data_IF_547864014420
#
_entry.id   IF_547864014420
#
_cell.length_a   1.000
_cell.length_b   1.000
_cell.length_c   1.000
_cell.angle_alpha   90.00
_cell.angle_beta   90.00
_cell.angle_gamma   90.00
#
_symmetry.space_group_name_H-M   'P 1'
#
loop_
_entity.id
_entity.type
_entity.pdbx_description
1 polymer ?
#
# COMPACT_ATOMS: atom_id res chain seq x y z
N UNK A 1 59.34 7.68 3.33
CA UNK A 1 58.64 8.76 3.60
C UNK A 1 57.46 8.46 5.01
N UNK A 2 57.85 8.53 6.05
CA UNK A 2 56.90 7.99 7.57
C UNK A 2 55.43 8.56 6.99
N UNK A 3 54.26 8.17 6.28
CA UNK A 3 52.67 8.60 6.75
C UNK A 3 52.21 9.15 8.05
N UNK A 4 51.52 10.00 8.10
CA UNK A 4 51.05 10.17 9.08
C UNK A 4 50.12 9.46 9.55
N UNK A 5 50.36 8.91 11.01
CA UNK A 5 49.75 7.99 11.15
C UNK A 5 48.02 8.09 11.45
N UNK A 6 46.79 7.09 10.88
CA UNK A 6 45.59 7.47 10.69
C UNK A 6 45.32 8.19 11.91
N UNK A 7 45.34 7.53 12.92
CA UNK A 7 45.16 8.47 14.43
C UNK A 7 45.80 10.16 14.56
N UNK A 8 46.55 10.41 14.09
CA UNK A 8 47.26 11.90 13.79
C UNK A 8 46.30 12.97 13.28
N UNK A 9 45.80 12.25 11.88
CA UNK A 9 44.97 12.35 11.38
C UNK A 9 43.47 12.53 11.67
N UNK A 10 43.07 11.99 12.92
CA UNK A 10 41.75 12.29 13.68
C UNK A 10 42.04 13.41 14.65
N UNK A 11 42.78 14.00 15.39
CA UNK A 11 43.05 15.05 15.61
C UNK A 11 42.84 16.69 14.51
N UNK A 12 42.69 15.96 13.43
CA UNK A 12 42.85 17.14 12.52
C UNK A 12 41.20 17.62 12.83
N UNK A 13 40.89 18.69 12.41
CA UNK A 13 39.51 19.83 12.12
C UNK A 13 39.00 19.12 10.95
N UNK A 14 39.53 18.41 10.30
CA UNK A 14 38.82 18.48 8.79
C UNK A 14 39.10 16.99 8.23
N UNK A 15 39.57 16.38 9.80
CA UNK A 15 39.60 14.75 8.75
C UNK A 15 37.79 14.03 9.19
N UNK A 16 37.44 13.67 8.25
CA UNK A 16 36.41 12.83 7.94
C UNK A 16 35.96 12.14 8.85
N UNK A 17 36.61 11.32 9.38
CA UNK A 17 36.29 10.41 10.35
C UNK A 17 36.68 10.83 12.08
N UNK A 18 36.57 12.20 11.88
CA UNK A 18 36.90 13.14 13.46
C UNK A 18 35.07 12.74 14.00
N UNK A 19 35.08 12.29 15.51
CA UNK A 19 34.00 12.46 16.02
C UNK A 19 32.97 13.47 15.63
N UNK A 20 33.37 14.67 15.66
CA UNK A 20 32.99 15.99 15.00
C UNK A 20 31.90 16.59 13.77
N UNK A 21 33.15 15.56 12.87
CA UNK A 21 32.45 16.08 11.62
C UNK A 21 31.80 14.53 11.68
N UNK A 22 32.04 13.25 11.85
CA UNK A 22 31.02 12.69 11.91
C UNK A 22 29.60 12.90 12.72
N UNK A 23 29.57 13.71 13.58
CA UNK A 23 28.37 14.13 14.39
C UNK A 23 27.69 14.88 13.43
N UNK A 24 28.18 15.97 12.59
CA UNK A 24 27.68 16.70 11.53
C UNK A 24 27.21 15.81 10.54
N UNK A 25 27.56 15.20 10.04
CA UNK A 25 27.20 14.28 8.46
C UNK A 25 26.02 13.62 9.43
N UNK A 26 25.99 13.14 10.41
CA UNK A 26 24.63 12.41 10.98
C UNK A 26 23.54 13.27 11.10
N UNK A 27 24.12 14.13 11.89
CA UNK A 27 23.06 15.35 12.26
C UNK A 27 22.02 15.89 10.79
N UNK A 28 23.15 16.45 9.71
CA UNK A 28 22.13 16.35 8.59
C UNK A 28 21.84 15.74 7.51
N UNK A 29 22.22 14.30 7.73
CA UNK A 29 21.46 12.84 7.62
C UNK A 29 20.25 12.94 7.70
N UNK A 30 20.15 13.20 9.43
CA UNK A 30 18.88 13.00 9.69
C UNK A 30 18.11 14.40 9.49
N UNK A 31 18.46 15.40 9.62
CA UNK A 31 17.78 16.83 8.60
C UNK A 31 17.07 16.61 7.66
N UNK A 32 17.71 15.67 6.27
CA UNK A 32 17.92 15.25 5.49
C UNK A 32 16.51 14.05 5.21
N UNK A 33 16.52 13.40 6.17
CA UNK A 33 15.42 12.40 5.93
C UNK A 33 14.29 12.38 6.43
N UNK A 34 14.23 13.89 7.61
CA UNK A 34 12.90 14.76 8.11
C UNK A 34 12.86 15.37 7.41
N UNK A 35 13.51 16.28 6.80
CA UNK A 35 13.10 17.27 5.35
C UNK A 35 12.25 16.19 4.31
N UNK A 36 12.67 15.05 3.64
CA UNK A 36 12.39 14.30 2.79
C UNK A 36 10.97 13.82 3.14
N UNK A 37 10.61 13.12 4.44
CA UNK A 37 9.66 12.67 4.99
C UNK A 37 8.28 13.86 5.11
N UNK A 38 8.52 15.42 5.43
CA UNK A 38 7.63 16.62 5.31
C UNK A 38 7.24 16.66 3.99
N UNK A 39 7.92 16.47 3.48
CA UNK A 39 8.01 16.92 1.66
C UNK A 39 6.71 16.12 1.19
N UNK A 40 7.13 14.67 1.55
CA UNK A 40 6.22 13.22 0.81
C UNK A 40 4.92 13.41 1.63
N UNK A 41 4.60 13.47 3.06
CA UNK A 41 3.73 13.95 3.50
C UNK A 41 2.96 15.17 2.87
N UNK A 42 3.42 16.35 2.85
CA UNK A 42 2.79 17.81 1.85
C UNK A 42 2.62 17.13 0.68
N UNK A 43 3.23 16.58 -0.40
CA UNK A 43 2.54 16.32 -1.47
C UNK A 43 1.78 15.30 -1.23
N UNK A 44 1.28 13.82 -0.57
CA UNK A 44 0.52 13.12 -0.32
C UNK A 44 -1.04 13.92 0.16
N UNK A 45 -0.80 14.90 1.26
CA UNK A 45 -2.07 15.87 1.51
C UNK A 45 -2.63 16.62 0.37
N UNK A 46 -1.50 17.24 -0.18
CA UNK A 46 -1.93 18.31 -1.66
C UNK A 46 -2.77 17.20 -2.22
N UNK A 47 -2.60 16.31 -2.78
CA UNK A 47 -2.82 14.89 -3.93
C UNK A 47 -4.35 14.84 -3.19
N UNK A 48 -4.61 14.27 -2.00
CA UNK A 48 -5.77 14.03 -1.61
C UNK A 48 -6.78 15.40 -1.07
N UNK A 49 -6.24 16.59 -1.43
CA UNK A 49 -7.01 18.00 -1.53
C UNK A 49 -7.54 17.69 -3.16
N UNK A 50 -6.34 17.87 -3.92
CA UNK A 50 -6.94 17.96 -5.63
C UNK A 50 -8.07 16.83 -5.75
N UNK A 51 -7.91 15.77 -4.98
CA UNK A 51 -8.93 14.90 -5.16
C UNK A 51 -10.21 15.09 -4.79
N UNK A 52 -10.19 15.45 -3.73
CA UNK A 52 -11.62 16.07 -3.15
C UNK A 52 -12.21 17.32 -3.70
N UNK A 53 -11.11 18.25 -3.85
CA UNK A 53 -12.18 19.41 -5.12
C UNK A 53 -12.64 18.78 -6.71
N UNK A 54 -12.06 17.46 -6.97
CA UNK A 54 -12.40 17.27 -8.26
C UNK A 54 -13.73 16.42 -7.88
N UNK A 55 -13.43 15.65 -6.97
CA UNK A 55 -14.79 14.78 -6.39
C UNK A 55 -16.02 15.77 -6.36
N UNK A 56 -15.66 16.60 -5.47
CA UNK A 56 -16.55 17.94 -4.98
C UNK A 56 -17.01 18.71 -6.08
N UNK A 57 -16.37 18.39 -7.19
CA UNK A 57 -16.90 19.69 -8.22
C UNK A 57 -18.10 19.01 -8.97
N UNK A 58 -18.16 17.69 -9.29
CA UNK A 58 -19.33 16.52 -9.72
C UNK A 58 -20.47 16.53 -9.11
N UNK A 59 -20.54 17.03 -7.85
CA UNK A 59 -21.57 17.19 -7.18
C UNK A 59 -23.10 17.62 -7.14
N UNK A 60 -24.31 17.76 -6.69
CA UNK A 60 -24.94 19.39 -7.19
C UNK A 60 -24.30 20.34 -6.01
N UNK A 61 -24.26 21.66 -6.18
CA UNK A 61 -24.56 23.01 -5.50
C UNK A 61 -24.74 22.77 -4.03
N UNK A 62 -25.79 22.49 -3.81
CA UNK A 62 -26.04 22.34 -2.10
C UNK A 62 -25.12 21.32 -1.20
N UNK A 63 -24.57 19.98 -2.06
CA UNK A 63 -24.08 19.11 -1.59
C UNK A 63 -22.36 19.28 -1.13
N UNK A 64 -22.32 20.10 -2.07
CA UNK A 64 -20.96 20.68 -2.71
C UNK A 64 -20.44 21.86 -1.67
N UNK A 65 -21.26 22.52 -0.92
CA UNK A 65 -21.26 23.39 0.31
C UNK A 65 -20.95 22.92 1.53
N UNK A 66 -22.28 22.05 1.32
CA UNK A 66 -22.19 20.85 3.02
C UNK A 66 -20.70 20.20 3.00
N UNK A 67 -20.20 19.49 1.95
CA UNK A 67 -19.11 18.85 1.86
C UNK A 67 -17.85 19.67 2.21
N UNK A 68 -17.76 20.45 1.78
CA UNK A 68 -16.29 21.75 1.63
C UNK A 68 -16.64 22.46 3.53
N UNK A 69 -18.24 22.55 3.87
CA UNK A 69 -18.50 22.71 5.40
C UNK A 69 -17.69 21.83 6.63
N UNK A 70 -18.28 20.72 5.75
CA UNK A 70 -17.66 19.73 7.00
C UNK A 70 -15.92 19.01 7.05
N UNK A 71 -15.21 19.33 5.65
CA UNK A 71 -14.14 19.42 5.61
C UNK A 71 -13.12 20.64 6.55
N UNK A 72 -13.98 21.73 6.01
CA UNK A 72 -13.34 22.95 7.21
C UNK A 72 -13.60 22.86 8.91
N UNK A 73 -14.66 21.90 9.04
CA UNK A 73 -14.73 21.56 10.73
C UNK A 73 -13.63 20.79 10.78
N UNK A 74 -13.22 20.22 9.96
CA UNK A 74 -12.16 18.86 10.43
C UNK A 74 -11.36 19.09 11.18
N UNK A 75 -10.49 20.62 11.16
CA UNK A 75 -9.42 20.70 12.38
C UNK A 75 -9.72 21.00 13.51
N UNK A 76 -11.49 21.23 13.93
CA UNK A 76 -11.82 21.36 15.12
C UNK A 76 -11.99 20.28 15.97
N UNK A 77 -12.62 19.07 15.37
CA UNK A 77 -12.57 17.77 15.56
C UNK A 77 -11.27 16.54 15.62
N UNK A 78 -11.09 16.33 16.74
CA UNK A 78 -10.23 14.97 16.85
C UNK A 78 -11.07 13.67 16.04
N UNK A 79 -10.20 13.02 15.46
CA UNK A 79 -10.73 11.57 15.16
C UNK A 79 -11.00 10.95 16.22
N UNK A 80 -12.17 10.06 16.51
CA UNK A 80 -11.93 9.34 18.00
C UNK A 80 -11.08 7.98 17.80
N UNK A 81 -10.21 7.59 18.97
CA UNK A 81 -9.02 6.77 19.12
C UNK A 81 -10.00 5.40 18.34
N UNK A 82 -9.03 4.72 17.92
CA UNK A 82 -9.75 3.20 16.53
C UNK A 82 -10.47 3.31 15.89
N UNK A 83 -10.73 4.85 15.12
CA UNK A 83 -11.85 4.88 14.23
C UNK A 83 -11.13 4.41 12.96
N UNK A 84 -9.81 4.38 12.46
CA UNK A 84 -9.02 4.14 11.39
C UNK A 84 -9.12 2.51 11.68
N UNK A 85 -9.15 1.82 12.91
CA UNK A 85 -8.83 0.40 12.60
C UNK A 85 -10.36 -0.01 12.46
N UNK A 86 -11.17 0.79 12.20
CA UNK A 86 -12.71 0.19 12.69
C UNK A 86 -12.62 0.48 10.44
N UNK A 87 -12.78 1.52 10.03
CA UNK A 87 -13.00 1.72 8.50
C UNK A 87 -11.74 0.95 7.74
N UNK A 88 -10.73 0.51 8.52
CA UNK A 88 -10.00 -0.31 7.47
C UNK A 88 -10.42 -1.59 7.46
N UNK A 89 -11.21 -2.17 8.39
CA UNK A 89 -11.69 -3.24 8.68
C UNK A 89 -13.09 -3.68 7.86
N UNK A 90 -13.92 -2.42 7.81
CA UNK A 90 -14.74 -2.13 6.82
C UNK A 90 -14.75 -2.20 5.32
N UNK A 91 -13.47 -1.42 5.01
CA UNK A 91 -12.84 -1.56 3.56
C UNK A 91 -12.29 -3.00 3.54
N UNK A 92 -12.04 -3.97 4.54
CA UNK A 92 -11.37 -5.23 4.04
C UNK A 92 -12.29 -6.07 3.70
N UNK A 93 -13.40 -5.86 4.42
CA UNK A 93 -14.91 -6.66 4.52
C UNK A 93 -15.91 -6.71 3.50
N UNK A 94 -15.80 -5.17 2.85
CA UNK A 94 -15.87 -5.18 2.11
C UNK A 94 -15.47 -5.29 0.52
N UNK A 95 -14.29 -5.35 0.60
CA UNK A 95 -13.32 -6.33 -0.76
C UNK A 95 -13.32 -7.57 -0.85
N UNK A 96 -13.38 -8.40 0.77
CA UNK A 96 -13.73 -9.83 0.99
C UNK A 96 -15.18 -10.42 0.06
N UNK A 97 -16.30 -9.59 0.40
CA UNK A 97 -17.42 -9.31 -0.27
C UNK A 97 -17.64 -9.21 -1.69
N UNK A 98 -17.00 -8.25 -1.97
CA UNK A 98 -16.59 -7.96 -3.69
C UNK A 98 -16.36 -9.12 -4.28
N UNK A 99 -14.83 -9.22 -3.90
CA UNK A 99 -14.04 -11.08 -4.01
C UNK A 99 -15.44 -12.13 -3.90
N UNK A 100 -15.94 -12.39 -3.07
CA UNK A 100 -17.05 -13.60 -3.36
C UNK A 100 -17.80 -12.86 -4.21
N UNK A 101 -18.40 -11.78 -4.52
CA UNK A 101 -19.18 -11.68 -5.36
C UNK A 101 -18.73 -12.02 -6.92
N UNK A 102 -17.57 -11.45 -7.18
CA UNK A 102 -17.06 -12.09 -8.22
C UNK A 102 -16.81 -13.15 -8.45
N UNK A 103 -16.66 -14.12 -7.86
CA UNK A 103 -16.09 -15.29 -7.47
C UNK A 103 -17.66 -16.28 -7.99
N UNK A 104 -18.83 -15.49 -7.43
CA UNK A 104 -20.04 -16.50 -7.52
C UNK A 104 -20.65 -15.94 -8.91
N UNK A 105 -20.45 -15.04 -9.26
CA UNK A 105 -20.34 -14.68 -11.00
C UNK A 105 -20.20 -15.20 -12.07
N UNK A 106 -18.67 -15.31 -11.69
CA UNK A 106 -17.40 -16.21 -12.55
C UNK A 106 -17.83 -17.53 -12.76
N UNK A 107 -17.91 -18.29 -11.43
CA UNK A 107 -18.91 -19.68 -11.16
C UNK A 107 -20.01 -19.72 -12.15
N UNK A 108 -21.44 -18.63 -11.99
CA UNK A 108 -22.50 -19.12 -12.82
C UNK A 108 -21.99 -18.48 -14.56
N UNK A 109 -20.97 -18.07 -14.97
CA UNK A 109 -20.67 -17.57 -16.11
C UNK A 109 -20.10 -19.55 -16.73
N UNK A 110 -19.15 -19.63 -15.82
CA UNK A 110 -18.77 -20.93 -15.73
C UNK A 110 -19.92 -22.11 -16.28
N UNK A 111 -20.79 -22.28 -15.52
CA UNK A 111 -21.83 -23.20 -15.38
C UNK A 111 -22.67 -23.01 -16.48
N UNK A 112 -22.58 -21.70 -16.63
CA UNK A 112 -23.54 -20.95 -18.51
C UNK A 112 -22.96 -21.30 -19.48
N UNK A 113 -21.69 -21.04 -19.70
CA UNK A 113 -20.92 -21.75 -20.48
C UNK A 113 -20.81 -23.36 -20.83
N UNK A 114 -20.55 -24.29 -19.73
CA UNK A 114 -20.83 -25.52 -19.88
C UNK A 114 -22.36 -25.97 -20.58
N UNK A 115 -23.42 -25.13 -20.08
CA UNK A 115 -24.85 -25.85 -20.51
C UNK A 115 -24.78 -25.29 -22.17
N UNK A 116 -24.08 -24.38 -22.58
CA UNK A 116 -24.33 -23.89 -23.83
C UNK A 116 -23.15 -24.72 -24.77
N UNK A 117 -22.57 -25.57 -24.05
CA UNK A 117 -21.38 -26.83 -24.90
C UNK A 117 -22.19 -27.78 -24.45
N UNK A 118 -23.26 -28.33 -24.03
CA UNK A 118 -23.97 -29.38 -23.85
C UNK A 118 -23.06 -30.30 -23.14
N UNK A 119 -22.25 -29.65 -21.93
CA UNK A 119 -21.73 -30.35 -20.82
C UNK A 119 -22.70 -30.30 -19.73
N UNK A 120 -22.46 -31.62 -18.67
CA UNK A 120 -23.07 -31.10 -17.29
C UNK A 120 -22.58 -29.96 -16.54
N UNK A 121 -23.09 -29.69 -15.73
CA UNK A 121 -22.42 -29.04 -14.51
C UNK A 121 -21.32 -29.69 -13.80
N UNK A 122 -20.23 -28.97 -13.21
CA UNK A 122 -19.42 -29.54 -12.84
C UNK A 122 -19.96 -30.06 -11.19
N UNK A 123 -19.10 -31.07 -10.55
CA UNK A 123 -19.69 -31.30 -9.55
C UNK A 123 -18.84 -30.56 -8.59
N UNK A 124 -19.29 -30.19 -6.96
CA UNK A 124 -18.37 -29.77 -5.85
C UNK A 124 -17.18 -30.58 -5.71
N UNK A 125 -17.22 -31.78 -5.70
CA UNK A 125 -15.72 -32.48 -6.09
C UNK A 125 -14.46 -32.27 -6.89
N UNK A 126 -15.10 -31.70 -8.11
CA UNK A 126 -14.31 -31.77 -9.24
C UNK A 126 -13.81 -30.11 -9.26
N UNK A 127 -14.78 -28.81 -8.79
CA UNK A 127 -14.21 -28.11 -8.74
C UNK A 127 -13.33 -27.89 -7.65
N UNK A 128 -13.46 -28.64 -6.63
CA UNK A 128 -12.21 -28.52 -5.08
C UNK A 128 -11.19 -29.44 -5.81
N UNK A 129 -11.12 -30.26 -6.74
CA UNK A 129 -9.82 -30.88 -7.31
C UNK A 129 -8.97 -29.85 -8.13
N UNK A 130 -9.79 -28.85 -9.06
CA UNK A 130 -8.97 -28.30 -9.82
C UNK A 130 -8.89 -27.20 -9.04
N UNK A 131 -9.22 -26.78 -8.10
CA UNK A 131 -8.67 -25.49 -7.29
C UNK A 131 -7.42 -26.02 -6.66
N UNK A 132 -7.64 -27.27 -6.12
CA UNK A 132 -6.28 -27.54 -5.75
C UNK A 132 -5.24 -27.64 -6.10
N UNK A 133 -5.68 -28.38 -7.64
CA UNK A 133 -4.54 -28.19 -8.80
C UNK A 133 -3.72 -26.77 -9.11
N UNK A 134 -4.34 -25.88 -8.57
CA UNK A 134 -4.03 -24.25 -9.14
C UNK A 134 -2.86 -24.33 -8.63
N UNK A 135 -1.49 -24.00 -9.11
CA UNK A 135 -0.33 -23.89 -8.98
C UNK A 135 0.18 -22.18 -8.86
N UNK A 136 1.00 -21.98 -7.55
CA UNK A 136 1.04 -20.80 -6.99
C UNK A 136 1.64 -20.33 -8.49
N UNK A 137 1.69 -18.87 -8.05
CA UNK A 137 1.97 -18.11 -9.18
C UNK A 137 3.35 -16.90 -8.87
N UNK A 138 4.40 -16.57 -9.75
CA UNK A 138 5.42 -15.54 -9.34
C UNK A 138 4.78 -14.53 -9.79
N UNK A 139 5.49 -13.19 -9.31
CA UNK A 139 5.28 -11.51 -9.79
C UNK A 139 4.53 -11.80 -11.21
N UNK A 140 5.73 -12.05 -12.05
CA UNK A 140 5.65 -12.08 -13.42
C UNK A 140 4.33 -13.39 -13.75
N UNK A 141 3.62 -13.87 -13.08
CA UNK A 141 2.66 -14.42 -13.50
C UNK A 141 3.17 -15.82 -13.74
N UNK A 142 3.78 -16.58 -13.75
CA UNK A 142 4.48 -17.76 -14.15
C UNK A 142 4.47 -19.03 -12.90
N UNK A 143 3.85 -20.11 -13.40
CA UNK A 143 3.61 -20.75 -12.54
C UNK A 143 4.85 -21.50 -11.58
N UNK A 144 4.87 -21.35 -10.38
CA UNK A 144 6.23 -22.07 -9.43
C UNK A 144 5.56 -22.84 -8.85
N UNK A 145 6.54 -23.80 -8.59
CA UNK A 145 6.78 -25.09 -7.98
C UNK A 145 7.20 -24.93 -6.45
N UNK A 146 6.38 -24.75 -5.72
CA UNK A 146 7.07 -24.96 -4.00
C UNK A 146 8.31 -25.31 -4.17
N UNK A 147 9.11 -24.18 -3.76
CA UNK A 147 10.48 -24.70 -3.24
C UNK A 147 10.75 -25.65 -2.18
N UNK A 148 10.11 -26.30 -1.62
CA UNK A 148 10.42 -27.12 -0.76
C UNK A 148 10.40 -28.62 -1.05
N UNK A 149 10.92 -28.96 -2.02
CA UNK A 149 11.31 -30.82 -2.69
C UNK A 149 12.83 -30.59 -3.50
N UNK A 150 14.02 -30.44 -3.01
CA UNK A 150 14.73 -30.95 -2.74
C UNK A 150 15.23 -31.61 -1.61
N UNK A 151 15.91 -32.91 -1.48
CA UNK A 151 16.52 -33.50 -0.42
C UNK A 151 17.87 -32.79 0.17
#
# INVERSE_FOLDING_TARGET
GSGWSHQYLHLKSWHPLSYKNREKVFQAEQAAAARARRDADAAREFAENAEFFKNTEALAAKDRASARYKRELAFMYQKPPGFDAALEKERTEKAEAAARDAETKRAAEETAARLAAGLPPLSEEEILRRKKRKMRKDADGRNVAAADAFP
#
